data_IF_505320636698
#
_entry.id   IF_505320636698
#
_cell.length_a   1.000
_cell.length_b   1.000
_cell.length_c   1.000
_cell.angle_alpha   90.00
_cell.angle_beta   90.00
_cell.angle_gamma   90.00
#
_symmetry.space_group_name_H-M   'P 1'
#
loop_
_entity.id
_entity.type
_entity.pdbx_description
1 polymer ?
#
# COMPACT_ATOMS: atom_id res chain seq x y z
N UNK A 1 -16.69 55.73 32.91
CA UNK A 1 -16.70 56.79 31.89
C UNK A 1 -15.14 56.82 30.60
N UNK A 2 -14.63 55.98 29.54
CA UNK A 2 -13.99 56.32 28.69
C UNK A 2 -14.35 57.24 28.08
N UNK A 3 -13.98 58.33 28.03
CA UNK A 3 -13.74 59.59 26.79
C UNK A 3 -13.89 59.09 25.65
N UNK A 4 -14.87 59.10 25.05
CA UNK A 4 -14.46 58.95 23.26
C UNK A 4 -14.03 60.15 22.97
N UNK A 5 -12.51 60.07 23.09
CA UNK A 5 -12.30 61.27 21.67
C UNK A 5 -12.80 61.56 20.24
N UNK A 6 -13.29 62.50 20.02
CA UNK A 6 -13.90 62.23 18.70
C UNK A 6 -12.50 63.29 18.15
N UNK A 7 -11.56 62.68 17.43
CA UNK A 7 -10.67 63.61 16.76
C UNK A 7 -10.65 64.29 15.45
N UNK A 8 -10.83 65.63 15.43
CA UNK A 8 -11.03 66.36 14.57
C UNK A 8 -10.04 65.99 13.49
N UNK A 9 -11.31 66.16 11.99
CA UNK A 9 -10.10 65.88 10.86
C UNK A 9 -8.66 66.08 10.77
N UNK A 10 -8.64 67.14 11.07
CA UNK A 10 -7.48 68.24 11.17
C UNK A 10 -6.20 67.39 11.73
N UNK A 11 -6.10 66.62 13.12
CA UNK A 11 -5.30 65.56 13.38
C UNK A 11 -5.42 64.40 12.84
N UNK A 12 -5.78 63.55 11.89
CA UNK A 12 -6.30 62.56 10.92
C UNK A 12 -4.98 62.73 9.80
N UNK A 13 -4.51 63.98 9.46
CA UNK A 13 -4.01 64.27 8.01
C UNK A 13 -2.50 64.44 8.31
N UNK A 14 -1.98 63.77 7.41
CA UNK A 14 -0.81 63.75 6.95
C UNK A 14 -0.06 64.96 6.43
N UNK A 15 0.92 65.75 7.12
CA UNK A 15 1.18 66.95 6.52
C UNK A 15 2.29 66.78 5.04
N UNK A 16 2.49 65.73 4.65
CA UNK A 16 3.10 65.20 3.20
C UNK A 16 2.32 64.99 2.25
N UNK A 17 1.26 64.83 2.30
CA UNK A 17 0.27 64.32 1.48
C UNK A 17 -1.01 65.03 1.80
N UNK A 18 -1.46 65.73 2.80
CA UNK A 18 -2.52 66.21 2.94
C UNK A 18 -4.25 65.52 3.12
N UNK A 19 -3.55 64.16 3.32
CA UNK A 19 -5.11 63.03 3.17
C UNK A 19 -4.57 62.09 4.67
N UNK A 20 -5.64 61.88 4.72
CA UNK A 20 -5.92 60.78 6.14
C UNK A 20 -4.52 59.91 6.17
N UNK A 21 -4.10 59.68 7.19
CA UNK A 21 -3.32 58.56 7.51
C UNK A 21 -2.98 57.28 7.25
N UNK A 22 -2.23 56.83 6.33
CA UNK A 22 -2.42 55.45 5.83
C UNK A 22 -1.11 54.75 6.41
N UNK A 23 -0.76 54.13 7.05
CA UNK A 23 0.47 53.48 7.64
C UNK A 23 1.08 54.14 8.17
N UNK A 24 0.95 55.30 8.86
CA UNK A 24 1.29 56.40 9.61
C UNK A 24 3.08 55.69 10.37
N UNK A 25 4.05 56.33 10.23
CA UNK A 25 5.11 55.85 11.12
C UNK A 25 5.77 57.04 11.90
N UNK A 26 6.45 56.91 12.84
CA UNK A 26 6.97 57.65 14.16
C UNK A 26 7.90 57.53 14.08
N UNK A 27 8.17 59.03 13.47
CA UNK A 27 9.68 59.93 13.33
C UNK A 27 10.26 59.92 14.84
N UNK A 28 11.51 60.08 15.32
CA UNK A 28 12.12 60.00 16.34
C UNK A 28 12.01 61.59 17.33
N UNK A 29 11.42 62.84 15.98
CA UNK A 29 11.25 63.46 16.25
C UNK A 29 9.49 63.97 16.37
N UNK A 30 8.97 62.88 17.18
CA UNK A 30 7.41 62.84 17.30
C UNK A 30 6.64 62.81 16.26
N UNK A 31 7.10 63.35 14.72
CA UNK A 31 6.11 63.37 13.87
C UNK A 31 5.88 62.06 13.13
N UNK A 32 4.74 62.52 12.51
CA UNK A 32 4.24 61.56 11.63
C UNK A 32 3.75 61.53 10.68
N UNK A 33 4.47 60.55 9.48
CA UNK A 33 4.24 60.53 8.14
C UNK A 33 3.77 58.93 7.79
N UNK A 34 3.02 59.15 6.85
CA UNK A 34 2.27 58.09 5.91
C UNK A 34 3.87 57.33 5.50
N UNK A 35 3.88 56.17 5.53
CA UNK A 35 5.35 55.23 5.08
C UNK A 35 5.61 55.68 3.83
N UNK A 36 5.03 55.73 2.85
CA UNK A 36 5.38 55.86 1.15
C UNK A 36 5.29 56.55 1.36
N UNK A 37 4.66 57.83 1.82
CA UNK A 37 5.40 59.57 1.70
C UNK A 37 6.65 59.76 2.05
N UNK A 38 6.84 59.24 3.59
CA UNK A 38 8.27 59.44 3.94
C UNK A 38 9.18 58.64 2.78
N UNK A 39 8.90 57.63 2.45
CA UNK A 39 10.04 56.74 1.44
C UNK A 39 9.97 57.70 0.06
N UNK A 40 8.85 58.01 -0.42
CA UNK A 40 9.34 59.07 -1.70
C UNK A 40 9.69 60.28 -1.33
N UNK A 41 9.69 60.87 0.15
CA UNK A 41 10.39 62.04 0.53
C UNK A 41 12.32 62.09 0.94
N UNK A 42 12.42 60.57 0.86
CA UNK A 42 13.88 60.40 1.55
C UNK A 42 14.39 60.25 -0.09
N UNK A 43 13.79 59.02 -1.15
CA UNK A 43 14.36 59.03 -1.83
C UNK A 43 14.76 59.80 -2.73
N UNK A 44 13.73 61.01 -3.28
CA UNK A 44 13.87 62.45 -3.72
C UNK A 44 14.99 63.24 -3.48
N UNK A 45 15.23 63.43 -1.60
CA UNK A 45 15.93 64.36 -0.99
C UNK A 45 17.57 63.97 -0.92
N UNK A 46 17.22 62.62 -1.11
CA UNK A 46 18.91 61.54 -0.79
C UNK A 46 19.58 61.49 0.80
N UNK A 47 18.36 62.39 2.00
CA UNK A 47 18.93 62.45 3.56
C UNK A 47 17.71 61.82 4.17
N UNK A 48 17.98 61.13 4.55
CA UNK A 48 17.13 60.72 5.99
C UNK A 48 16.44 61.53 6.79
N UNK A 49 15.71 62.65 6.39
CA UNK A 49 15.42 63.88 7.28
C UNK A 49 14.01 63.46 7.88
N UNK A 50 13.29 64.32 8.63
CA UNK A 50 11.93 64.49 8.89
C UNK A 50 11.65 65.95 7.92
N UNK A 51 10.13 65.28 6.90
CA UNK A 51 10.24 66.15 6.47
C UNK A 51 9.51 67.67 6.91
N UNK A 52 8.88 67.67 8.20
CA UNK A 52 8.56 68.64 8.47
C UNK A 52 9.04 69.33 9.57
N UNK A 53 10.46 69.05 10.77
CA UNK A 53 11.48 69.65 11.15
C UNK A 53 12.98 69.12 10.80
N UNK A 54 13.17 68.64 9.19
CA UNK A 54 14.67 68.36 9.20
C UNK A 54 14.98 68.13 10.40
N UNK A 55 15.19 67.76 11.02
CA UNK A 55 15.93 66.22 12.19
C UNK A 55 16.14 65.52 11.37
N UNK A 56 17.48 64.80 11.48
CA UNK A 56 17.87 63.66 11.21
C UNK A 56 17.39 62.63 11.53
N UNK A 57 16.89 61.48 11.02
CA UNK A 57 16.08 60.42 11.87
C UNK A 57 16.78 59.12 11.54
N UNK A 58 17.36 58.51 12.37
CA UNK A 58 18.14 57.40 12.79
C UNK A 58 17.87 56.17 11.90
N UNK A 59 16.42 55.77 12.42
CA UNK A 59 16.15 54.30 12.34
C UNK A 59 16.02 54.23 11.28
N UNK A 60 16.50 53.19 10.37
CA UNK A 60 16.47 52.55 8.83
C UNK A 60 15.22 52.17 8.39
N UNK A 61 14.58 52.17 9.55
CA UNK A 61 12.46 51.47 9.41
C UNK A 61 11.97 52.12 10.69
N UNK A 62 11.53 53.37 10.79
CA UNK A 62 10.75 53.99 11.60
C UNK A 62 9.38 52.88 12.16
N UNK A 63 8.75 52.89 13.02
CA UNK A 63 7.98 51.67 13.70
C UNK A 63 6.60 52.79 13.07
N UNK A 64 5.80 52.09 13.13
CA UNK A 64 4.16 52.39 12.61
C UNK A 64 3.72 52.53 14.47
N UNK A 65 3.04 54.24 14.69
CA UNK A 65 2.12 54.19 15.35
C UNK A 65 0.67 53.51 14.72
N UNK A 66 0.85 52.27 15.29
CA UNK A 66 -0.18 51.66 15.64
C UNK A 66 -1.76 52.31 15.56
N UNK A 67 -2.14 53.38 17.31
CA UNK A 67 -2.83 54.16 17.82
C UNK A 67 -3.18 55.07 16.95
N UNK A 68 -2.38 55.59 15.82
CA UNK A 68 -2.89 56.90 14.83
C UNK A 68 -3.43 56.13 13.85
N UNK A 69 -3.19 54.66 13.17
CA UNK A 69 -3.10 53.91 12.34
C UNK A 69 -4.85 53.48 12.64
N UNK A 70 -5.01 53.02 13.88
CA UNK A 70 -6.30 52.38 14.39
C UNK A 70 -7.12 53.67 14.42
N UNK A 71 -6.82 54.85 14.23
CA UNK A 71 -7.78 56.23 14.63
C UNK A 71 -8.01 56.41 13.20
N UNK A 72 -7.16 56.47 12.42
CA UNK A 72 -7.27 56.76 10.86
C UNK A 72 -8.21 55.77 9.91
N UNK A 73 -8.14 54.77 10.24
CA UNK A 73 -9.00 53.31 9.57
C UNK A 73 -10.41 53.23 10.26
N UNK A 74 -10.70 53.82 11.81
CA UNK A 74 -11.45 53.95 12.49
C UNK A 74 -12.48 55.19 12.00
N UNK A 75 -11.90 56.16 11.88
CA UNK A 75 -12.78 57.67 11.06
C UNK A 75 -12.88 56.95 9.33
N UNK A 76 -11.72 56.15 8.64
CA UNK A 76 -11.94 56.28 7.32
C UNK A 76 -13.69 54.71 7.72
N UNK A 77 -13.53 53.92 8.47
CA UNK A 77 -14.58 53.37 8.51
C UNK A 77 -16.38 53.93 9.04
N UNK A 78 -16.01 54.94 9.72
CA UNK A 78 -17.14 55.99 10.45
C UNK A 78 -17.80 56.81 8.68
N UNK A 79 -16.68 56.98 7.51
CA UNK A 79 -17.67 58.05 6.62
C UNK A 79 -17.53 56.79 5.45
N UNK A 80 -17.39 55.72 5.78
CA UNK A 80 -17.61 54.46 4.76
C UNK A 80 -19.15 53.66 5.00
N UNK A 81 -19.78 54.25 5.97
CA UNK A 81 -21.52 53.91 6.25
C UNK A 81 -21.81 54.77 4.86
N UNK A 82 -22.06 55.23 4.32
CA UNK A 82 -22.68 55.66 3.15
C UNK A 82 -22.32 54.87 1.74
N UNK A 83 -23.27 53.85 0.99
CA UNK A 83 -22.82 53.33 -0.39
C UNK A 83 -21.54 53.77 -1.21
N UNK A 84 -20.69 52.58 -1.23
CA UNK A 84 -19.45 52.73 -1.97
C UNK A 84 -19.31 52.32 -3.53
N UNK A 85 -20.51 52.91 -4.28
CA UNK A 85 -20.46 52.66 -6.00
C UNK A 85 -18.81 53.17 -6.23
N UNK A 86 -18.64 54.07 -5.40
CA UNK A 86 -17.30 55.37 -6.18
C UNK A 86 -16.32 54.83 -5.06
N UNK A 87 -15.13 54.93 -6.24
CA UNK A 87 -13.74 55.03 -5.59
C UNK A 87 -13.35 55.78 -4.46
N UNK A 88 -12.73 55.38 -3.40
CA UNK A 88 -12.21 56.71 -2.23
C UNK A 88 -11.21 57.38 -2.71
N UNK A 89 -10.20 56.81 -3.44
CA UNK A 89 -9.27 57.54 -3.87
C UNK A 89 -9.20 58.08 -5.17
N UNK A 90 -10.09 57.64 -6.25
CA UNK A 90 -10.38 58.58 -7.41
C UNK A 90 -11.66 59.05 -7.51
N UNK A 91 -12.36 59.17 -6.77
CA UNK A 91 -14.02 59.10 -7.18
C UNK A 91 -14.78 58.86 -7.87
N UNK A 92 -14.30 57.40 -8.57
CA UNK A 92 -14.70 56.86 -9.93
C UNK A 92 -15.19 55.88 -9.64
N UNK A 93 -16.54 55.63 -10.68
CA UNK A 93 -17.31 54.14 -10.14
C UNK A 93 -16.16 52.82 -9.81
N UNK A 94 -16.75 51.69 -9.14
CA UNK A 94 -15.88 50.24 -8.81
C UNK A 94 -16.25 49.77 -9.85
N UNK A 95 -16.11 49.98 -11.41
CA UNK A 95 -16.13 48.63 -12.28
C UNK A 95 -15.28 47.90 -12.51
N UNK A 96 -14.71 47.32 -12.16
CA UNK A 96 -13.09 46.58 -11.81
C UNK A 96 -13.20 45.73 -11.23
N UNK A 97 -13.14 44.39 -10.75
CA UNK A 97 -12.24 43.05 -9.71
C UNK A 97 -11.03 43.30 -9.70
N UNK A 98 -10.00 42.88 -8.92
CA UNK A 98 -8.91 42.81 -8.85
C UNK A 98 -8.59 41.33 -8.02
N UNK A 99 -7.84 40.44 -9.09
CA UNK A 99 -8.27 38.94 -8.80
C UNK A 99 -7.59 38.39 -7.45
N UNK A 100 -6.31 39.22 -7.51
CA UNK A 100 -5.67 39.15 -6.69
C UNK A 100 -5.64 39.52 -5.13
N UNK A 101 -6.78 40.13 -4.83
CA UNK A 101 -6.63 41.16 -4.09
C UNK A 101 -8.08 41.15 -2.99
N UNK A 102 -8.97 40.31 -4.54
CA UNK A 102 -10.86 39.72 -3.73
C UNK A 102 -11.68 40.98 -3.79
N UNK A 103 -11.20 42.26 -4.21
CA UNK A 103 -11.99 43.51 -3.85
C UNK A 103 -12.17 44.50 -5.48
N UNK A 104 -13.70 45.15 -5.31
CA UNK A 104 -13.50 46.48 -6.17
C UNK A 104 -12.84 47.33 -6.22
N UNK A 105 -12.40 47.70 -7.37
CA UNK A 105 -11.54 48.81 -7.57
C UNK A 105 -11.90 49.52 -9.11
N UNK A 106 -11.80 50.49 -9.33
CA UNK A 106 -11.93 51.64 -10.33
C UNK A 106 -10.64 51.50 -11.20
N UNK A 107 -10.75 52.29 -12.65
CA UNK A 107 -9.80 52.16 -13.65
C UNK A 107 -8.45 52.88 -12.97
N UNK A 108 -8.55 54.01 -12.14
CA UNK A 108 -7.38 54.80 -11.72
C UNK A 108 -6.55 53.65 -10.75
N UNK A 109 -7.53 52.69 -9.81
CA UNK A 109 -6.66 52.12 -9.01
C UNK A 109 -6.02 50.51 -9.48
N UNK A 110 -6.35 50.47 -10.97
CA UNK A 110 -5.83 49.45 -11.74
C UNK A 110 -4.40 49.87 -12.08
N UNK A 111 -4.55 51.20 -12.55
CA UNK A 111 -3.28 51.66 -13.31
C UNK A 111 -2.33 52.21 -12.15
N UNK A 112 -2.47 52.35 -11.09
CA UNK A 112 -1.76 52.68 -9.60
C UNK A 112 -0.81 51.53 -9.56
N UNK A 113 0.43 52.01 -8.95
CA UNK A 113 1.48 51.44 -8.41
C UNK A 113 1.54 50.10 -7.70
N UNK A 114 -0.32 50.19 -7.49
CA UNK A 114 -0.24 48.80 -6.21
C UNK A 114 -1.02 47.81 -7.00
N UNK A 115 -1.97 48.16 -8.10
CA UNK A 115 -2.43 47.17 -8.98
C UNK A 115 -1.67 47.10 -10.14
N UNK A 116 -1.14 47.83 -10.98
CA UNK A 116 -0.62 47.90 -12.16
C UNK A 116 -0.11 46.23 -12.54
N UNK A 117 0.07 45.36 -11.56
CA UNK A 117 0.77 44.08 -11.25
C UNK A 117 -0.41 43.08 -11.30
N UNK A 118 -1.31 43.24 -10.64
CA UNK A 118 -2.43 42.28 -10.35
C UNK A 118 -3.46 42.20 -11.64
N UNK A 119 -4.10 40.93 -11.80
CA UNK A 119 -4.86 40.67 -12.81
C UNK A 119 -6.30 41.08 -12.28
N UNK A 120 -6.55 41.69 -13.60
CA UNK A 120 -8.02 42.43 -13.06
C UNK A 120 -8.58 42.53 -13.90
N UNK A 121 -10.52 41.89 -13.81
CA UNK A 121 -11.21 41.97 -14.97
C UNK A 121 -12.54 43.52 -14.77
N UNK A 122 -12.75 43.49 -16.06
CA UNK A 122 -14.37 44.56 -16.16
C UNK A 122 -15.33 43.59 -15.48
N UNK A 123 -16.01 44.07 -14.56
CA UNK A 123 -17.65 43.38 -14.14
C UNK A 123 -18.55 43.61 -15.17
N UNK A 124 -18.15 42.84 -16.31
CA UNK A 124 -18.95 42.65 -17.35
C UNK A 124 -19.44 40.88 -16.91
N UNK A 125 -20.92 41.02 -17.41
CA UNK A 125 -21.84 40.00 -17.02
C UNK A 125 -20.82 38.68 -17.83
N UNK A 126 -20.22 38.44 -19.03
CA UNK A 126 -20.12 37.41 -19.73
C UNK A 126 -18.67 36.42 -18.90
N UNK A 127 -17.49 36.85 -18.23
CA UNK A 127 -16.48 36.99 -18.06
C UNK A 127 -16.97 35.82 -16.31
N UNK A 128 -17.64 36.53 -16.05
CA UNK A 128 -18.23 35.86 -14.41
C UNK A 128 -18.89 35.05 -15.15
N UNK A 129 -20.02 35.04 -15.74
CA UNK A 129 -20.96 33.20 -16.29
C UNK A 129 -19.24 32.24 -16.52
N UNK A 130 -18.66 32.50 -17.02
CA UNK A 130 -17.58 31.87 -17.33
C UNK A 130 -16.73 31.56 -16.20
N UNK A 131 -16.35 32.29 -15.92
CA UNK A 131 -15.68 32.06 -14.12
C UNK A 131 -16.47 31.21 -13.47
N UNK A 132 -17.69 31.53 -13.27
CA UNK A 132 -18.59 30.63 -12.46
C UNK A 132 -19.05 29.40 -12.90
N UNK A 133 -19.32 28.78 -14.25
CA UNK A 133 -19.11 27.82 -14.65
C UNK A 133 -17.94 26.86 -14.19
N UNK A 134 -16.45 27.48 -14.34
CA UNK A 134 -15.28 26.70 -14.28
C UNK A 134 -15.32 26.24 -12.47
N UNK A 135 -15.61 27.51 -11.97
CA UNK A 135 -16.02 26.90 -9.92
C UNK A 135 -17.04 25.36 -10.09
N UNK A 136 -18.21 25.67 -10.68
CA UNK A 136 -18.96 24.74 -10.70
C UNK A 136 -18.59 23.47 -11.10
N UNK A 137 -18.09 23.56 -12.26
CA UNK A 137 -17.05 22.08 -12.78
C UNK A 137 -16.12 21.64 -11.68
N UNK A 138 -15.71 22.46 -10.96
CA UNK A 138 -14.54 22.42 -10.06
C UNK A 138 -15.14 21.63 -8.85
N UNK A 139 -16.48 22.30 -8.12
CA UNK A 139 -16.85 22.01 -7.02
C UNK A 139 -17.49 20.26 -7.46
N UNK A 140 -18.44 20.39 -8.84
CA UNK A 140 -19.15 19.05 -8.76
C UNK A 140 -17.98 18.01 -8.88
N UNK A 141 -16.70 18.13 -9.47
CA UNK A 141 -15.08 17.31 -9.30
C UNK A 141 -14.90 17.31 -7.85
N UNK A 142 -15.07 17.97 -7.31
CA UNK A 142 -14.55 17.54 -6.14
C UNK A 142 -15.59 16.78 -5.11
N UNK A 143 -16.85 16.79 -5.25
CA UNK A 143 -17.75 16.11 -4.58
C UNK A 143 -17.86 14.88 -4.86
N UNK A 144 -17.27 14.66 -6.37
CA UNK A 144 -17.29 13.19 -6.73
C UNK A 144 -15.89 12.63 -6.26
N UNK A 145 -14.99 13.47 -5.77
CA UNK A 145 -13.50 12.54 -5.86
C UNK A 145 -13.82 12.50 -4.20
N UNK A 146 -14.81 13.15 -2.82
CA UNK A 146 -15.12 13.10 -1.54
C UNK A 146 -15.82 11.54 -1.47
N UNK A 147 -17.07 11.47 -2.34
CA UNK A 147 -17.47 10.41 -2.14
C UNK A 147 -16.47 9.16 -2.41
N UNK A 148 -15.92 9.47 -3.51
CA UNK A 148 -14.57 8.35 -4.02
C UNK A 148 -13.89 7.80 -2.63
N UNK A 149 -13.36 9.13 -2.41
CA UNK A 149 -12.54 8.61 -0.95
C UNK A 149 -13.30 8.39 0.27
N UNK A 150 -14.57 8.97 0.82
CA UNK A 150 -15.16 8.27 1.19
C UNK A 150 -15.11 6.55 0.95
N UNK A 151 -15.64 6.50 0.11
CA UNK A 151 -15.89 4.85 -0.32
C UNK A 151 -14.54 4.15 -0.17
N UNK A 152 -13.36 4.61 -0.29
CA UNK A 152 -11.91 4.05 0.11
C UNK A 152 -11.06 3.73 1.20
N UNK A 153 -12.05 5.34 2.11
CA UNK A 153 -11.23 4.62 3.61
C UNK A 153 -12.31 4.06 4.29
N UNK A 154 -13.22 3.59 3.79
CA UNK A 154 -14.49 2.46 4.05
C UNK A 154 -13.60 1.29 3.90
N UNK A 155 -13.64 0.78 2.68
CA UNK A 155 -12.77 0.27 1.75
C UNK A 155 -11.77 -0.91 2.68
N UNK A 156 -10.68 0.76 2.56
CA UNK A 156 -9.34 0.00 3.37
C UNK A 156 -9.69 -0.77 4.81
N UNK A 157 -10.82 0.03 5.91
CA UNK A 157 -10.37 -0.74 6.83
C UNK A 157 -11.53 -1.91 6.59
N UNK A 158 -12.73 -2.29 5.98
CA UNK A 158 -12.90 -3.94 5.55
C UNK A 158 -11.59 -4.90 5.11
N UNK A 159 -11.15 -3.92 4.60
CA UNK A 159 -9.98 -5.00 3.47
C UNK A 159 -9.15 -5.40 5.13
N UNK A 160 -8.11 -4.42 5.71
CA UNK A 160 -7.75 -4.75 6.75
C UNK A 160 -8.33 -5.22 7.86
N UNK A 161 -9.49 -5.57 7.97
CA UNK A 161 -10.27 -6.43 8.88
C UNK A 161 -10.55 -7.97 8.27
N UNK A 162 -10.50 -8.10 7.28
CA UNK A 162 -10.72 -9.73 6.15
C UNK A 162 -8.62 -9.74 6.06
N UNK A 163 -8.16 -8.83 6.30
CA UNK A 163 -6.67 -9.21 6.34
C UNK A 163 -6.32 -10.61 7.66
N UNK A 164 -6.70 -9.48 8.79
CA UNK A 164 -6.27 -9.65 9.71
C UNK A 164 -7.19 -11.14 10.19
N UNK A 165 -8.38 -11.18 10.03
CA UNK A 165 -9.16 -12.69 10.16
C UNK A 165 -8.35 -13.66 9.41
N UNK A 166 -8.14 -13.44 8.15
CA UNK A 166 -7.49 -14.49 7.28
C UNK A 166 -5.85 -15.14 8.17
N UNK A 167 -5.17 -13.77 8.33
CA UNK A 167 -4.05 -13.86 9.13
C UNK A 167 -4.57 -14.72 10.27
N UNK A 168 -5.22 -14.82 11.29
CA UNK A 168 -5.44 -15.17 12.34
C UNK A 168 -5.87 -17.02 12.32
N UNK A 169 -6.83 -16.97 11.18
CA UNK A 169 -6.92 -18.94 10.86
C UNK A 169 -5.78 -19.37 10.48
N UNK A 170 -5.30 -18.86 9.57
CA UNK A 170 -3.93 -19.79 8.95
C UNK A 170 -2.99 -19.79 10.31
N UNK A 171 -2.44 -18.90 10.55
CA UNK A 171 -1.78 -18.90 12.39
C UNK A 171 -2.74 -20.06 13.43
N UNK A 172 -4.14 -20.14 12.93
CA UNK A 172 -4.76 -20.89 14.30
C UNK A 172 -4.46 -22.65 13.17
N UNK A 173 -4.75 -22.57 12.43
CA UNK A 173 -4.18 -23.88 11.70
C UNK A 173 -2.89 -24.42 12.00
N UNK A 174 -1.73 -23.76 11.86
CA UNK A 174 -0.44 -23.95 12.28
C UNK A 174 -0.85 -24.33 14.11
N UNK A 175 -1.23 -23.58 14.36
CA UNK A 175 -1.01 -24.04 16.29
C UNK A 175 -1.68 -25.09 16.50
N UNK A 176 -2.94 -25.40 15.89
CA UNK A 176 -3.74 -27.00 15.95
C UNK A 176 -2.87 -27.88 15.48
N UNK A 177 -1.80 -28.16 14.20
CA UNK A 177 -0.74 -28.85 13.91
C UNK A 177 -0.02 -29.07 14.80
N UNK A 178 0.84 -27.80 15.31
CA UNK A 178 1.67 -28.26 16.44
C UNK A 178 1.57 -29.13 17.57
N UNK A 179 0.22 -28.14 18.30
CA UNK A 179 -0.63 -28.97 19.42
C UNK A 179 -0.76 -30.53 19.35
N UNK A 180 -1.27 -30.75 17.86
CA UNK A 180 -1.63 -32.46 17.65
C UNK A 180 -0.16 -33.07 17.46
N UNK A 181 0.73 -32.97 16.79
CA UNK A 181 2.21 -33.27 16.92
C UNK A 181 3.27 -33.46 17.96
N UNK A 182 2.85 -32.24 18.94
CA UNK A 182 3.39 -32.11 19.72
C UNK A 182 2.33 -33.96 20.80
N UNK A 183 0.94 -33.82 20.81
CA UNK A 183 0.00 -34.70 21.95
C UNK A 183 0.49 -36.01 21.32
N UNK A 184 0.71 -36.14 20.08
CA UNK A 184 1.36 -37.66 19.04
C UNK A 184 2.48 -37.89 19.51
N UNK A 185 3.52 -37.27 20.20
CA UNK A 185 4.75 -37.25 20.15
C UNK A 185 5.14 -37.68 21.90
N UNK A 186 4.10 -36.83 22.91
CA UNK A 186 4.03 -37.43 24.44
C UNK A 186 3.20 -38.52 24.65
N UNK A 187 2.59 -39.14 24.10
CA UNK A 187 1.69 -40.15 23.69
C UNK A 187 2.51 -41.48 22.93
N UNK A 188 3.05 -41.26 22.25
CA UNK A 188 4.17 -42.46 21.69
C UNK A 188 5.18 -42.37 22.92
N UNK A 189 5.50 -41.51 23.56
CA UNK A 189 6.52 -41.53 25.05
C UNK A 189 6.25 -42.04 25.94
N UNK A 190 4.78 -41.82 26.50
CA UNK A 190 4.18 -42.41 27.56
C UNK A 190 3.75 -44.44 27.20
N UNK A 191 3.78 -44.36 25.66
CA UNK A 191 3.38 -45.73 25.66
C UNK A 191 4.40 -46.31 25.61
N UNK A 192 5.94 -46.09 25.44
CA UNK A 192 7.03 -46.40 25.83
C UNK A 192 7.71 -46.45 26.98
N UNK A 193 7.32 -45.66 28.22
CA UNK A 193 7.53 -45.87 29.71
C UNK A 193 6.92 -46.36 29.85
N UNK A 194 5.28 -46.85 29.89
CA UNK A 194 4.32 -48.28 30.10
C UNK A 194 4.67 -49.13 30.14
N UNK A 195 4.82 -49.50 28.84
CA UNK A 195 5.83 -50.62 28.27
C UNK A 195 7.45 -51.36 28.81
N UNK A 196 7.90 -50.34 29.27
CA UNK A 196 8.81 -50.76 29.67
C UNK A 196 8.90 -50.60 31.19
N UNK A 197 8.39 -50.01 32.27
CA UNK A 197 7.79 -50.14 33.28
C UNK A 197 7.38 -51.36 33.40
N UNK A 198 6.27 -51.84 32.92
CA UNK A 198 5.77 -53.19 32.96
C UNK A 198 6.43 -54.17 32.54
N UNK A 199 7.62 -54.40 31.57
CA UNK A 199 8.66 -55.45 31.52
C UNK A 199 9.54 -54.91 33.14
N UNK A 200 9.80 -54.25 33.50
CA UNK A 200 10.30 -53.86 35.03
C UNK A 200 9.85 -54.42 35.99
N UNK A 201 8.66 -54.38 36.15
CA UNK A 201 7.67 -55.25 37.66
C UNK A 201 7.62 -56.63 37.30
N UNK A 202 7.21 -57.24 36.14
CA UNK A 202 7.35 -58.53 35.89
C UNK A 202 8.76 -59.24 36.44
N UNK A 203 10.09 -58.51 36.14
CA UNK A 203 11.30 -59.08 36.05
C UNK A 203 11.82 -58.76 37.63
N UNK A 204 10.80 -58.20 38.79
CA UNK A 204 11.13 -57.49 39.71
C UNK A 204 10.44 -58.67 40.55
N UNK A 205 9.29 -58.86 39.94
CA UNK A 205 8.72 -59.92 40.49
C UNK A 205 9.05 -61.62 40.87
N UNK A 206 9.50 -61.53 39.52
CA UNK A 206 10.69 -62.99 39.20
C UNK A 206 11.35 -63.24 40.00
N UNK A 207 12.31 -61.89 40.03
CA UNK A 207 13.57 -61.87 41.56
C UNK A 207 13.35 -61.73 42.71
N UNK A 208 12.18 -61.39 42.87
CA UNK A 208 11.54 -61.27 44.17
C UNK A 208 10.97 -62.30 44.99
N UNK A 209 10.67 -63.77 44.08
CA UNK A 209 10.21 -64.89 44.08
C UNK A 209 10.99 -65.69 44.31
N UNK A 210 12.59 -65.10 43.24
CA UNK A 210 13.62 -66.53 43.73
C UNK A 210 14.43 -66.01 44.99
N UNK A 211 14.53 -64.74 45.47
CA UNK A 211 15.30 -64.35 46.48
C UNK A 211 13.73 -65.09 47.78
N UNK A 212 12.95 -65.15 47.67
CA UNK A 212 12.06 -65.97 48.86
C UNK A 212 12.43 -67.38 48.58
N UNK A 213 12.34 -67.98 47.30
CA UNK A 213 12.75 -69.50 46.97
C UNK A 213 14.34 -69.54 47.45
N UNK A 214 15.19 -68.83 47.49
CA UNK A 214 16.69 -69.03 47.55
C UNK A 214 16.98 -68.91 49.23
N UNK A 215 15.91 -67.89 49.55
CA UNK A 215 16.14 -67.79 51.57
C UNK A 215 15.27 -69.12 52.08
N UNK A 216 14.52 -69.48 51.77
CA UNK A 216 13.85 -71.11 52.35
C UNK A 216 14.75 -71.83 52.11
N UNK A 217 15.32 -72.13 50.78
CA UNK A 217 16.24 -73.32 50.81
C UNK A 217 17.62 -73.00 51.45
N UNK A 218 18.00 -71.76 51.71
CA UNK A 218 19.24 -71.48 52.42
C UNK A 218 19.08 -71.67 53.76
N UNK A 219 17.99 -71.52 54.30
CA UNK A 219 16.93 -72.09 55.93
C UNK A 219 16.99 -73.87 55.58
N UNK A 220 16.72 -74.42 54.67
CA UNK A 220 16.77 -75.89 54.74
C UNK A 220 17.98 -76.63 54.53
N UNK A 221 19.02 -75.50 53.96
CA UNK A 221 20.44 -75.85 53.65
C UNK A 221 21.21 -75.72 54.54
N UNK A 222 21.12 -74.73 55.47
CA UNK A 222 21.65 -74.43 57.22
C UNK A 222 20.92 -74.91 57.77
N UNK A 223 20.16 -75.75 57.98
CA UNK A 223 19.74 -77.33 58.50
C UNK A 223 20.10 -78.01 58.62
N UNK A 224 20.57 -78.54 57.01
CA UNK A 224 21.45 -79.26 56.51
C UNK A 224 22.52 -79.72 56.12
N UNK A 225 23.36 -78.71 56.24
CA UNK A 225 24.87 -78.24 55.83
C UNK A 225 25.96 -77.97 56.77
N UNK A 226 25.39 -79.34 58.38
CA UNK A 226 26.41 -79.69 58.60
C UNK A 226 27.64 -80.64 57.91
N UNK A 227 27.55 -80.28 56.09
CA UNK A 227 28.14 -81.60 55.73
C UNK A 227 28.52 -80.13 54.31
N UNK A 228 29.07 -79.49 54.27
CA UNK A 228 29.82 -79.05 52.40
C UNK A 228 28.71 -78.86 51.38
N UNK A 229 29.40 -77.51 51.17
CA UNK A 229 29.62 -76.49 49.71
C UNK A 229 29.17 -76.96 48.72
N UNK A 230 28.36 -76.29 47.52
CA UNK A 230 28.71 -75.88 46.26
C UNK A 230 28.06 -74.27 45.65
N UNK A 231 28.27 -73.94 44.40
CA UNK A 231 28.73 -72.67 44.20
C UNK A 231 27.43 -71.65 43.13
N UNK A 232 27.75 -70.33 43.41
CA UNK A 232 27.43 -69.66 42.10
C UNK A 232 26.41 -69.39 40.96
N UNK A 233 25.86 -68.54 41.51
CA UNK A 233 24.57 -67.88 40.16
C UNK A 233 25.33 -67.47 39.38
N UNK A 234 24.58 -67.16 38.03
CA UNK A 234 25.16 -65.96 36.75
C UNK A 234 24.39 -65.26 36.95
N UNK A 235 24.78 -63.70 36.62
CA UNK A 235 24.41 -62.70 36.69
C UNK A 235 23.88 -62.33 35.24
N UNK A 236 22.44 -62.26 34.61
CA UNK A 236 21.93 -61.62 33.79
C UNK A 236 21.89 -60.33 33.62
N UNK A 237 22.60 -59.34 32.21
CA UNK A 237 22.38 -57.91 32.19
C UNK A 237 20.71 -57.83 31.45
N UNK A 238 20.18 -56.70 31.68
CA UNK A 238 19.05 -56.40 30.89
C UNK A 238 19.33 -55.38 30.34
N UNK A 239 19.22 -55.66 28.54
CA UNK A 239 19.51 -54.83 27.10
C UNK A 239 18.12 -54.07 27.25
N UNK A 240 18.28 -52.93 26.46
CA UNK A 240 17.11 -52.11 25.59
C UNK A 240 15.67 -51.69 26.69
N UNK A 241 16.19 -51.65 28.18
CA UNK A 241 15.23 -51.02 29.08
C UNK A 241 15.03 -49.55 29.20
N UNK A 242 16.06 -48.91 28.95
CA UNK A 242 16.05 -47.54 29.47
C UNK A 242 15.16 -46.95 27.98
N UNK A 243 14.20 -45.75 28.50
CA UNK A 243 13.64 -44.80 27.14
C UNK A 243 14.81 -44.42 26.18
N UNK A 244 14.40 -44.63 25.15
CA UNK A 244 15.21 -44.42 23.62
C UNK A 244 14.91 -42.70 23.69
N UNK A 245 15.64 -42.05 23.77
CA UNK A 245 15.67 -40.68 24.15
C UNK A 245 16.24 -40.14 22.73
N UNK A 246 16.78 -40.82 22.11
CA UNK A 246 16.77 -40.40 20.60
C UNK A 246 16.05 -40.62 19.18
N UNK A 247 15.07 -41.61 19.81
CA UNK A 247 14.03 -41.41 18.74
C UNK A 247 13.04 -40.43 18.82
N UNK A 248 12.71 -40.28 20.55
CA UNK A 248 12.07 -38.88 21.11
C UNK A 248 12.32 -37.68 20.83
N UNK A 249 13.70 -37.08 20.95
CA UNK A 249 14.35 -36.08 21.36
C UNK A 249 15.27 -35.89 19.61
N UNK A 250 15.33 -36.79 19.44
CA UNK A 250 17.04 -36.37 17.75
C UNK A 250 15.92 -35.95 16.62
N UNK A 251 16.91 -34.84 15.88
CA UNK A 251 16.10 -34.15 15.08
C UNK A 251 14.73 -33.81 15.56
N UNK A 252 14.31 -33.44 16.73
CA UNK A 252 12.92 -32.80 16.56
C UNK A 252 12.34 -31.79 16.04
N UNK A 253 12.95 -31.13 16.44
CA UNK A 253 12.69 -29.87 15.51
C UNK A 253 12.31 -29.40 13.49
N UNK A 254 13.54 -30.42 13.07
CA UNK A 254 13.25 -30.52 11.72
C UNK A 254 12.56 -31.49 11.57
N UNK A 255 12.02 -32.86 12.29
CA UNK A 255 11.05 -33.74 11.90
C UNK A 255 9.70 -33.02 11.96
N UNK A 256 9.11 -32.07 13.06
CA UNK A 256 7.98 -31.33 13.00
C UNK A 256 8.42 -30.32 11.43
N UNK A 257 9.32 -29.62 11.32
CA UNK A 257 8.96 -28.28 10.24
C UNK A 257 8.84 -29.25 8.95
N UNK A 258 9.39 -30.55 8.71
CA UNK A 258 9.30 -31.51 7.77
C UNK A 258 8.03 -31.71 7.25
N UNK A 259 6.92 -32.11 8.56
CA UNK A 259 6.12 -32.15 8.72
C UNK A 259 4.87 -31.61 8.09
N UNK A 260 5.44 -30.66 9.04
CA UNK A 260 4.85 -29.00 8.61
C UNK A 260 5.05 -28.40 7.26
N UNK A 261 5.92 -28.54 6.15
CA UNK A 261 6.18 -28.53 5.21
C UNK A 261 5.03 -29.24 4.06
N UNK A 262 4.64 -30.55 4.47
CA UNK A 262 3.81 -31.07 3.86
C UNK A 262 1.91 -30.36 3.83
N UNK A 263 1.58 -29.74 4.85
CA UNK A 263 0.68 -28.79 5.04
C UNK A 263 0.41 -27.46 4.71
N UNK A 264 1.47 -26.97 4.05
CA UNK A 264 2.15 -25.64 3.51
C UNK A 264 2.28 -26.03 2.22
N UNK A 265 0.98 -25.02 0.89
CA UNK A 265 2.02 -25.12 -0.33
C UNK A 265 2.01 -23.93 -0.57
N UNK A 266 3.46 -23.67 -0.97
CA UNK A 266 4.11 -22.94 -1.74
C UNK A 266 3.76 -22.96 -3.35
N UNK A 267 3.53 -20.98 -3.32
CA UNK A 267 3.48 -20.85 -4.69
C UNK A 267 4.58 -20.01 -4.66
N UNK A 268 5.49 -19.36 -6.00
CA UNK A 268 6.46 -18.54 -6.43
C UNK A 268 5.67 -17.51 -6.21
N UNK A 269 4.54 -16.92 -6.79
CA UNK A 269 4.12 -15.66 -7.01
C UNK A 269 2.48 -15.78 -6.36
N UNK A 270 2.01 -14.49 -6.20
CA UNK A 270 0.52 -14.67 -5.89
C UNK A 270 0.60 -13.41 -6.37
N UNK A 271 -1.08 -13.07 -6.25
CA UNK A 271 -1.39 -12.30 -7.32
C UNK A 271 -1.73 -10.92 -6.34
N UNK A 272 -2.14 -9.41 -7.05
CA UNK A 272 -2.53 -8.40 -6.52
C UNK A 272 -3.88 -8.13 -7.00
N UNK A 273 -4.67 -8.04 -5.67
CA UNK A 273 -5.91 -7.73 -5.87
C UNK A 273 -6.16 -6.26 -6.15
N UNK A 274 -5.06 -5.79 -5.89
CA UNK A 274 -5.12 -3.92 -6.39
C UNK A 274 -4.90 -3.52 -7.70
N UNK A 275 -4.65 -4.51 -8.56
CA UNK A 275 -4.03 -4.25 -10.01
C UNK A 275 -4.90 -5.20 -10.41
N UNK A 276 -6.29 -5.98 -10.01
CA UNK A 276 -7.09 -6.76 -10.79
C UNK A 276 -7.99 -6.02 -11.01
N UNK A 277 -8.88 -6.51 -12.23
CA UNK A 277 -10.15 -5.67 -12.72
C UNK A 277 -11.26 -6.46 -11.73
N UNK A 278 -12.39 -5.30 -11.55
CA UNK A 278 -13.26 -5.38 -10.54
C UNK A 278 -14.41 -7.14 -10.88
N UNK A 279 -13.92 -7.81 -12.13
CA UNK A 279 -14.93 -8.99 -12.22
C UNK A 279 -13.85 -9.82 -12.12
N UNK A 280 -13.07 -9.95 -11.12
CA UNK A 280 -12.27 -11.16 -10.89
C UNK A 280 -12.13 -11.26 -9.09
N UNK A 281 -12.41 -12.44 -8.73
CA UNK A 281 -12.07 -13.35 -7.34
C UNK A 281 -11.04 -14.45 -7.21
N UNK A 282 -10.39 -13.97 -6.18
CA UNK A 282 -9.24 -14.81 -5.64
C UNK A 282 -9.62 -15.67 -4.67
N UNK A 283 -8.38 -17.00 -4.25
CA UNK A 283 -8.18 -17.62 -3.70
C UNK A 283 -8.08 -17.09 -2.27
N UNK A 284 -8.05 -17.56 -0.82
CA UNK A 284 -7.32 -16.96 0.28
C UNK A 284 -5.77 -16.64 0.17
N UNK A 285 -5.18 -17.43 -0.67
CA UNK A 285 -3.80 -17.46 -1.32
C UNK A 285 -3.38 -16.29 -2.09
N UNK A 286 -4.38 -15.85 -3.01
CA UNK A 286 -3.62 -15.07 -3.95
C UNK A 286 -3.27 -16.11 -4.97
N UNK A 287 -3.50 -17.49 -4.96
CA UNK A 287 -2.44 -17.80 -6.07
C UNK A 287 -3.92 -18.56 -7.27
N UNK A 288 -4.88 -17.98 -6.81
CA UNK A 288 -5.88 -18.81 -8.06
C UNK A 288 -6.88 -17.36 -8.30
N UNK A 289 -7.33 -17.44 -9.66
CA UNK A 289 -7.89 -16.08 -10.03
C UNK A 289 -9.29 -17.18 -10.96
N UNK A 290 -10.42 -16.58 -10.70
CA UNK A 290 -11.61 -16.73 -11.37
C UNK A 290 -12.55 -15.55 -11.63
N UNK A 291 -12.85 -15.41 -12.76
CA UNK A 291 -13.99 -14.56 -12.94
C UNK A 291 -15.40 -14.20 -12.29
N UNK A 292 -15.66 -13.71 -12.05
CA UNK A 292 -17.12 -13.32 -11.18
C UNK A 292 -17.88 -11.76 -11.65
N UNK A 293 -18.79 -11.83 -10.69
CA UNK A 293 -19.82 -10.88 -10.76
C UNK A 293 -19.05 -9.58 -10.12
N UNK A 294 -19.30 -7.91 -10.95
CA UNK A 294 -18.46 -7.03 -10.76
C UNK A 294 -18.71 -7.16 -8.76
N UNK A 295 -17.41 -6.55 -8.39
CA UNK A 295 -17.32 -6.30 -6.97
C UNK A 295 -16.88 -5.00 -6.91
N UNK A 296 -17.61 -4.47 -5.77
CA UNK A 296 -17.68 -3.48 -5.13
C UNK A 296 -16.33 -2.92 -4.65
N UNK A 297 -15.08 -2.81 -5.54
CA UNK A 297 -13.71 -2.17 -5.41
C UNK A 297 -13.16 -0.75 -5.34
N UNK A 298 -13.10 0.37 -5.15
CA UNK A 298 -12.65 1.24 -4.97
C UNK A 298 -11.65 1.27 -6.12
N UNK A 299 -11.57 2.14 -7.10
CA UNK A 299 -10.59 2.50 -7.61
C UNK A 299 -9.05 3.01 -7.44
N UNK A 300 -8.23 2.53 -8.18
CA UNK A 300 -6.98 2.85 -8.04
C UNK A 300 -6.27 2.89 -9.33
N UNK A 301 -4.71 4.18 -9.28
CA UNK A 301 -3.97 3.92 -10.44
C UNK A 301 -3.35 2.13 -10.82
N UNK A 302 -3.20 1.51 -10.07
CA UNK A 302 -2.81 0.36 -10.53
C UNK A 302 -3.75 -0.63 -10.95
N UNK A 303 -5.20 -0.32 -10.82
CA UNK A 303 -5.98 -1.22 -11.34
C UNK A 303 -6.39 -1.40 -12.73
N UNK A 304 -6.20 -3.07 -13.16
CA UNK A 304 -6.61 -3.07 -14.50
C UNK A 304 -7.94 -2.80 -15.05
N UNK A 305 -8.23 -1.77 -15.70
CA UNK A 305 -9.70 -1.54 -16.20
C UNK A 305 -10.19 -2.14 -17.12
N UNK A 306 -9.02 -1.99 -18.19
CA UNK A 306 -9.38 -1.72 -19.72
C UNK A 306 -9.33 -3.29 -20.17
N UNK A 307 -9.17 -4.46 -19.34
CA UNK A 307 -8.64 -5.74 -19.33
C UNK A 307 -9.28 -6.58 -18.40
N UNK A 308 -9.71 -7.78 -18.36
CA UNK A 308 -10.49 -8.81 -17.71
C UNK A 308 -9.06 -9.52 -17.22
N UNK A 309 -8.35 -8.61 -16.49
CA UNK A 309 -6.94 -8.92 -16.07
C UNK A 309 -6.30 -9.04 -14.10
N UNK A 310 -5.14 -9.24 -14.08
CA UNK A 310 -4.37 -9.37 -12.69
C UNK A 310 -2.95 -9.12 -12.95
N UNK A 311 -2.10 -8.79 -12.17
CA UNK A 311 -0.40 -9.13 -12.06
C UNK A 311 -0.03 -9.53 -10.87
N UNK A 312 0.60 -10.27 -11.16
CA UNK A 312 1.58 -10.45 -9.80
C UNK A 312 1.90 -9.47 -9.06
N UNK A 313 2.02 -9.61 -7.41
CA UNK A 313 2.44 -8.93 -6.38
C UNK A 313 3.84 -8.59 -6.44
N UNK A 314 4.86 -9.61 -6.90
CA UNK A 314 5.82 -9.54 -7.02
C UNK A 314 6.48 -8.97 -8.97
N UNK A 315 7.02 -8.14 -8.81
CA UNK A 315 7.66 -7.98 -10.61
C UNK A 315 9.27 -8.03 -10.40
N UNK A 316 10.00 -8.39 -11.67
CA UNK A 316 11.10 -8.95 -11.66
C UNK A 316 11.89 -7.48 -11.95
N UNK A 317 13.35 -7.37 -12.27
CA UNK A 317 13.76 -6.04 -12.74
C UNK A 317 15.15 -7.43 -13.07
N UNK A 318 15.77 -8.43 -12.20
CA UNK A 318 16.54 -9.47 -13.12
C UNK A 318 16.53 -10.66 -12.37
N UNK A 319 17.81 -11.40 -13.31
CA UNK A 319 17.48 -12.74 -12.71
C UNK A 319 16.05 -13.62 -13.21
N UNK A 320 16.24 -15.15 -13.19
CA UNK A 320 15.24 -15.97 -13.77
C UNK A 320 14.16 -16.52 -12.98
N UNK A 321 12.82 -16.37 -12.85
CA UNK A 321 11.86 -16.58 -12.22
C UNK A 321 10.88 -17.49 -12.62
N UNK A 322 10.18 -18.65 -12.58
CA UNK A 322 9.61 -19.44 -13.05
C UNK A 322 8.06 -19.95 -12.12
N UNK A 323 7.19 -20.22 -12.60
CA UNK A 323 5.57 -20.26 -12.61
C UNK A 323 4.95 -20.96 -13.30
N UNK A 324 4.12 -21.89 -12.74
CA UNK A 324 3.22 -22.66 -13.26
C UNK A 324 1.97 -22.15 -13.29
N UNK A 325 1.06 -22.12 -14.28
CA UNK A 325 -0.36 -22.21 -14.23
C UNK A 325 -1.10 -23.39 -15.18
N UNK A 326 -1.90 -23.80 -14.11
CA UNK A 326 -2.86 -24.89 -14.57
C UNK A 326 -4.17 -23.98 -15.25
N UNK A 327 -4.21 -24.41 -16.50
CA UNK A 327 -5.08 -23.88 -17.29
C UNK A 327 -6.01 -24.72 -17.62
N UNK A 328 -6.70 -26.09 -17.24
CA UNK A 328 -7.27 -26.88 -17.45
C UNK A 328 -8.04 -26.94 -19.02
N UNK A 329 -9.40 -26.70 -18.60
CA UNK A 329 -10.75 -26.79 -19.33
C UNK A 329 -10.99 -25.24 -19.89
N UNK A 330 -10.49 -24.38 -19.53
CA UNK A 330 -10.49 -22.87 -19.82
C UNK A 330 -10.77 -23.05 -21.26
N UNK A 331 -11.51 -22.34 -21.42
CA UNK A 331 -11.77 -21.73 -22.86
C UNK A 331 -11.14 -20.67 -23.99
N UNK A 332 -10.82 -20.00 -23.04
CA UNK A 332 -10.54 -18.70 -22.64
C UNK A 332 -9.40 -18.06 -21.64
N UNK A 333 -8.09 -17.91 -21.73
CA UNK A 333 -7.42 -17.02 -21.16
C UNK A 333 -6.07 -16.74 -21.60
N UNK A 334 -5.52 -15.78 -21.49
CA UNK A 334 -4.71 -15.10 -21.33
C UNK A 334 -3.41 -14.70 -20.12
N UNK A 335 -2.00 -15.98 -20.33
CA UNK A 335 -0.74 -15.87 -18.94
C UNK A 335 0.68 -15.64 -20.31
N UNK A 336 0.96 -14.82 -19.75
CA UNK A 336 2.47 -14.73 -19.21
C UNK A 336 3.33 -13.67 -18.82
N UNK A 337 3.80 -12.57 -19.38
CA UNK A 337 4.37 -11.17 -18.62
C UNK A 337 3.66 -9.87 -19.07
N UNK A 338 3.75 -8.92 -18.34
CA UNK A 338 3.42 -7.72 -18.58
C UNK A 338 4.51 -6.59 -18.34
N UNK A 339 4.87 -5.50 -18.78
CA UNK A 339 5.71 -4.12 -18.44
C UNK A 339 5.13 -3.83 -17.06
N UNK A 340 5.78 -2.92 -16.25
CA UNK A 340 5.06 -2.74 -15.02
C UNK A 340 4.29 -1.24 -15.72
N UNK A 341 4.93 -0.09 -16.74
CA UNK A 341 4.29 0.85 -17.55
C UNK A 341 2.95 0.50 -18.39
N UNK A 342 2.68 -0.61 -18.19
CA UNK A 342 1.63 -1.09 -19.22
C UNK A 342 0.09 0.43 -18.86
N UNK A 343 -0.68 0.41 -20.03
CA UNK A 343 -1.92 1.48 -20.05
C UNK A 343 -2.35 0.62 -19.47
N UNK A 344 -3.00 0.49 -18.13
CA UNK A 344 -4.13 -0.04 -17.60
C UNK A 344 -5.34 0.25 -17.65
N UNK A 345 -5.91 1.19 -18.17
CA UNK A 345 -7.17 1.81 -18.17
C UNK A 345 -7.76 2.62 -19.69
N UNK A 346 -6.41 2.17 -20.23
CA UNK A 346 -6.95 1.92 -21.67
C UNK A 346 -7.00 0.94 -22.71
N UNK A 347 -7.57 0.67 -23.59
CA UNK A 347 -7.78 -0.84 -24.36
C UNK A 347 -6.34 -0.38 -25.39
N UNK A 348 -5.37 -1.02 -25.26
CA UNK A 348 -4.26 -1.74 -26.16
C UNK A 348 -4.08 -3.13 -26.37
N UNK A 349 -3.68 -3.27 -27.70
CA UNK A 349 -3.47 -4.61 -28.29
C UNK A 349 -2.66 -5.37 -27.20
N UNK A 350 -2.95 -6.48 -26.63
CA UNK A 350 -1.84 -7.53 -26.22
C UNK A 350 -0.59 -7.65 -27.09
N UNK A 351 0.75 -7.03 -27.03
CA UNK A 351 1.59 -7.75 -27.78
C UNK A 351 3.06 -6.93 -27.21
N UNK A 352 4.45 -7.12 -28.01
CA UNK A 352 5.33 -6.87 -27.21
C UNK A 352 5.69 -5.26 -27.36
N UNK A 353 4.99 -4.23 -28.23
CA UNK A 353 5.56 -3.15 -28.38
C UNK A 353 4.49 -2.16 -27.49
N UNK A 354 3.19 -3.20 -27.04
CA UNK A 354 2.35 -2.25 -26.04
C UNK A 354 2.95 -3.13 -24.55
N UNK A 355 3.96 -3.94 -24.55
CA UNK A 355 4.97 -4.25 -23.17
C UNK A 355 4.25 -5.83 -22.52
N UNK A 356 3.54 -6.38 -23.45
CA UNK A 356 3.36 -7.83 -23.33
C UNK A 356 3.80 -8.72 -24.06
N UNK A 357 4.33 -9.84 -23.03
CA UNK A 357 4.35 -11.02 -23.93
C UNK A 357 3.48 -11.86 -23.55
N UNK A 358 2.77 -12.65 -24.15
CA UNK A 358 1.76 -13.59 -23.57
C UNK A 358 1.37 -14.30 -24.59
N UNK A 359 0.69 -15.85 -24.10
CA UNK A 359 0.24 -15.89 -25.17
C UNK A 359 -1.58 -16.74 -24.10
N UNK A 360 -2.50 -17.15 -25.44
CA UNK A 360 -3.42 -17.35 -25.11
C UNK A 360 -4.16 -18.40 -25.72
N UNK A 361 -5.22 -19.05 -25.27
CA UNK A 361 -6.04 -19.85 -25.88
C UNK A 361 -7.56 -18.91 -25.95
N UNK A 362 -8.25 -19.24 -27.28
CA UNK A 362 -9.08 -18.75 -27.49
C UNK A 362 -10.54 -19.89 -28.24
N UNK A 363 -11.61 -19.45 -28.17
CA UNK A 363 -12.40 -20.51 -28.10
C UNK A 363 -12.17 -22.08 -27.74
N UNK A 364 -11.53 -22.05 -27.14
CA UNK A 364 -11.13 -23.67 -26.09
C UNK A 364 -10.67 -25.03 -27.49
N UNK A 365 -10.02 -24.05 -28.19
CA UNK A 365 -9.10 -24.71 -29.13
C UNK A 365 -7.94 -24.23 -30.44
N UNK A 366 -7.86 -22.75 -30.04
CA UNK A 366 -6.69 -21.85 -31.01
C UNK A 366 -5.78 -21.46 -29.91
N UNK A 367 -4.81 -21.66 -29.80
CA UNK A 367 -3.67 -20.76 -28.93
C UNK A 367 -2.96 -20.06 -30.00
N UNK A 368 -2.69 -19.08 -29.44
CA UNK A 368 -1.81 -17.62 -29.94
C UNK A 368 -0.91 -17.41 -28.93
N UNK A 369 0.26 -17.32 -29.96
CA UNK A 369 1.54 -15.92 -28.93
C UNK A 369 0.84 -14.71 -29.59
N UNK A 370 0.91 -13.79 -28.61
CA UNK A 370 0.50 -12.78 -28.86
C UNK A 370 1.60 -11.70 -29.34
N UNK A 371 2.58 -11.92 -30.92
CA UNK A 371 2.86 -11.17 -31.33
C UNK A 371 2.29 -10.01 -32.30
N UNK A 372 2.87 -9.38 -32.87
CA UNK A 372 2.19 -8.31 -33.81
C UNK A 372 3.02 -8.71 -35.38
N UNK A 373 2.22 -9.22 -36.19
CA UNK A 373 1.06 -9.95 -35.94
C UNK A 373 0.79 -11.10 -35.13
N UNK A 374 -0.43 -11.51 -34.67
CA UNK A 374 -0.19 -13.04 -34.01
C UNK A 374 0.03 -13.95 -34.12
N UNK A 375 0.90 -15.10 -33.66
CA UNK A 375 1.25 -16.08 -34.30
C UNK A 375 1.06 -17.68 -33.96
N UNK A 376 -0.31 -17.93 -34.46
CA UNK A 376 -0.86 -19.48 -34.43
C UNK A 376 0.02 -20.24 -33.72
N UNK A 377 -0.35 -21.39 -32.61
CA UNK A 377 0.31 -22.08 -32.04
C UNK A 377 -0.03 -23.48 -32.42
N UNK A 378 0.52 -24.40 -33.05
CA UNK A 378 0.35 -25.67 -33.65
C UNK A 378 0.60 -26.83 -32.20
N UNK A 379 0.03 -27.21 -31.74
CA UNK A 379 -0.08 -28.04 -30.35
C UNK A 379 -0.72 -29.85 -30.85
N UNK A 380 0.33 -31.09 -30.64
CA UNK A 380 -0.46 -31.73 -30.84
C UNK A 380 -1.56 -32.06 -29.73
N UNK A 381 -1.74 -32.20 -28.88
CA UNK A 381 -2.33 -32.04 -27.33
C UNK A 381 -2.23 -30.70 -26.58
N UNK A 382 -3.64 -30.52 -26.41
CA UNK A 382 -4.14 -29.14 -25.41
C UNK A 382 -3.14 -28.97 -23.85
N UNK A 383 -2.12 -28.40 -23.18
CA UNK A 383 -1.79 -28.01 -21.86
C UNK A 383 -2.54 -28.17 -21.12
N UNK A 384 -2.85 -28.72 -19.95
CA UNK A 384 -3.54 -28.39 -18.76
C UNK A 384 -2.78 -27.58 -18.17
N UNK A 385 -1.19 -27.47 -18.26
CA UNK A 385 -0.47 -26.88 -16.94
C UNK A 385 0.47 -26.26 -18.01
N UNK A 386 0.70 -24.78 -17.98
CA UNK A 386 1.79 -24.10 -18.55
C UNK A 386 2.58 -23.49 -17.61
N UNK A 387 4.24 -23.76 -17.85
CA UNK A 387 5.14 -23.20 -17.09
C UNK A 387 6.05 -22.07 -17.92
N UNK A 388 5.51 -21.16 -17.05
CA UNK A 388 6.19 -19.03 -17.70
C UNK A 388 7.49 -19.15 -17.08
N UNK A 389 9.20 -19.18 -17.92
CA UNK A 389 9.99 -18.84 -17.69
C UNK A 389 10.40 -17.54 -17.89
N UNK A 390 10.72 -16.70 -16.93
CA UNK A 390 11.02 -15.14 -17.09
C UNK A 390 12.56 -15.47 -16.58
N UNK A 391 13.46 -14.93 -18.07
CA UNK A 391 15.36 -14.58 -17.95
C UNK A 391 14.71 -13.45 -18.23
N UNK A 392 15.15 -12.77 -16.63
CA UNK A 392 15.40 -10.68 -17.35
C UNK A 392 16.57 -10.60 -17.68
N UNK A 393 17.57 -11.31 -17.20
CA UNK A 393 19.00 -11.14 -18.05
C UNK A 393 19.14 -11.10 -19.54
N UNK A 394 18.71 -12.30 -19.90
CA UNK A 394 18.44 -12.35 -21.15
C UNK A 394 17.42 -11.93 -22.18
N UNK A 395 16.64 -11.42 -21.55
CA UNK A 395 14.87 -10.78 -22.07
C UNK A 395 14.42 -11.24 -22.72
N UNK A 396 13.91 -12.82 -22.09
CA UNK A 396 13.53 -14.13 -22.20
C UNK A 396 12.36 -14.50 -21.65
N UNK A 397 11.08 -14.95 -22.86
CA UNK A 397 10.01 -15.36 -21.99
C UNK A 397 9.76 -16.70 -22.83
N UNK A 398 9.78 -17.86 -21.61
CA UNK A 398 9.95 -18.70 -22.84
C UNK A 398 8.70 -19.85 -21.87
N UNK A 399 7.71 -20.31 -22.57
CA UNK A 399 6.19 -20.86 -22.18
C UNK A 399 6.83 -22.32 -22.66
N UNK A 400 6.54 -23.47 -21.77
CA UNK A 400 6.06 -24.98 -21.41
C UNK A 400 5.54 -25.51 -21.01
N UNK A 401 5.08 -26.77 -21.77
CA UNK A 401 4.32 -27.58 -21.46
C UNK A 401 4.63 -28.03 -20.45
N UNK A 402 4.26 -28.31 -18.85
CA UNK A 402 4.12 -29.07 -17.87
C UNK A 402 4.38 -30.59 -17.53
N UNK A 403 4.03 -31.07 -18.83
CA UNK A 403 3.72 -32.34 -18.86
C UNK A 403 4.91 -33.65 -19.69
N UNK A 404 5.09 -32.59 -20.66
CA UNK A 404 6.03 -33.17 -21.40
C UNK A 404 7.42 -32.12 -21.56
N UNK A 405 7.26 -31.10 -21.41
CA UNK A 405 8.71 -29.95 -21.04
C UNK A 405 9.08 -29.78 -22.28
N UNK A 406 7.79 -29.49 -23.12
CA UNK A 406 8.41 -29.38 -24.43
C UNK A 406 7.93 -27.78 -24.58
N UNK A 407 8.47 -27.18 -25.20
CA UNK A 407 8.47 -25.41 -25.59
C UNK A 407 7.48 -25.25 -26.43
N UNK A 408 6.46 -24.74 -26.37
CA UNK A 408 5.29 -24.16 -26.36
C UNK A 408 5.96 -22.89 -27.15
N UNK A 409 6.12 -21.88 -26.76
CA UNK A 409 6.60 -20.68 -27.17
C UNK A 409 7.68 -20.08 -26.74
N UNK A 410 8.20 -18.88 -27.18
CA UNK A 410 9.58 -18.10 -26.75
C UNK A 410 9.79 -16.79 -27.08
N UNK A 411 9.05 -15.95 -26.55
CA UNK A 411 9.79 -14.58 -26.64
C UNK A 411 11.49 -14.42 -26.25
N UNK A 412 11.68 -12.95 -27.21
CA UNK A 412 12.64 -12.47 -26.95
C UNK A 412 12.65 -10.59 -27.01
N UNK A 413 13.08 -10.25 -26.26
CA UNK A 413 12.73 -8.82 -26.16
C UNK A 413 14.06 -8.29 -25.14
N UNK A 414 13.98 -6.77 -25.50
CA UNK A 414 14.92 -6.15 -23.97
C UNK A 414 13.78 -5.54 -23.23
N UNK A 415 14.42 -6.28 -21.96
CA UNK A 415 13.10 -5.75 -20.77
C UNK A 415 14.34 -4.37 -19.81
N UNK A 416 13.44 -2.80 -20.11
CA UNK A 416 14.40 -2.10 -19.23
C UNK A 416 13.46 -1.16 -17.90
N UNK A 417 12.62 -2.15 -17.39
CA UNK A 417 11.89 -2.31 -16.65
C UNK A 417 11.30 -3.49 -15.46
N UNK A 418 10.91 -3.26 -14.61
CA UNK A 418 10.13 -4.47 -13.89
C UNK A 418 9.05 -4.98 -14.54
N UNK A 419 9.11 -6.28 -14.78
CA UNK A 419 8.09 -7.17 -15.64
C UNK A 419 7.64 -7.87 -14.60
N UNK A 420 6.37 -8.18 -14.84
CA UNK A 420 5.04 -8.73 -13.49
C UNK A 420 4.42 -9.77 -14.49
N UNK A 421 4.44 -10.62 -13.79
CA UNK A 421 3.47 -12.10 -14.16
C UNK A 421 2.24 -11.17 -14.58
N UNK A 422 1.27 -11.63 -15.57
CA UNK A 422 0.55 -11.34 -16.23
C UNK A 422 -0.50 -13.02 -16.33
N UNK A 423 -1.71 -12.32 -16.00
CA UNK A 423 -3.15 -13.58 -15.83
C UNK A 423 -4.30 -13.23 -16.50
N UNK A 424 -5.07 -13.77 -16.99
CA UNK A 424 -6.34 -13.50 -17.54
C UNK A 424 -6.94 -14.60 -17.63
N UNK A 425 -8.40 -14.72 -16.93
CA UNK A 425 -9.06 -16.34 -16.82
C UNK A 425 -9.65 -16.30 -18.16
N UNK A 426 -9.97 -15.53 -18.95
CA UNK A 426 -11.37 -15.27 -19.70
C UNK A 426 -12.80 -15.02 -18.56
N UNK A 427 -14.02 -14.88 -19.77
CA UNK A 427 -15.34 -14.40 -19.47
C UNK A 427 -15.92 -15.84 -19.49
N UNK A 428 -16.54 -16.36 -18.76
CA UNK A 428 -17.54 -17.52 -18.68
C UNK A 428 -19.06 -17.48 -19.58
N UNK A 429 -19.11 -17.32 -20.20
CA UNK A 429 -19.93 -17.90 -21.24
C UNK A 429 -21.63 -18.83 -20.92
N UNK A 430 -21.33 -19.72 -19.95
CA UNK A 430 -22.45 -20.37 -19.83
C UNK A 430 -22.10 -21.11 -18.12
N UNK A 431 -22.95 -21.54 -17.06
CA UNK A 431 -23.14 -21.54 -15.83
C UNK A 431 -23.05 -22.73 -15.87
N UNK A 432 -22.45 -23.66 -16.55
CA UNK A 432 -22.39 -25.28 -16.02
C UNK A 432 -20.39 -25.34 -16.05
N UNK A 433 -19.61 -24.40 -16.48
CA UNK A 433 -18.49 -24.45 -16.08
C UNK A 433 -17.57 -23.48 -15.25
N UNK A 434 -17.13 -23.24 -13.92
CA UNK A 434 -16.51 -22.00 -13.33
C UNK A 434 -14.79 -22.64 -13.94
N UNK A 435 -14.28 -21.14 -14.90
CA UNK A 435 -13.17 -21.09 -15.29
C UNK A 435 -12.06 -20.68 -14.29
N UNK A 436 -11.12 -21.44 -14.07
CA UNK A 436 -10.26 -21.05 -12.58
C UNK A 436 -8.87 -20.84 -13.03
N UNK A 437 -8.00 -19.91 -13.25
CA UNK A 437 -6.91 -20.20 -13.52
C UNK A 437 -5.55 -20.48 -11.66
N UNK A 438 -5.50 -21.67 -11.18
CA UNK A 438 -4.32 -21.86 -10.50
C UNK A 438 -2.82 -21.62 -11.08
N UNK A 439 -2.02 -20.74 -9.59
CA UNK A 439 -0.42 -20.51 -9.67
C UNK A 439 0.03 -21.93 -9.13
N UNK A 440 0.55 -22.56 -8.94
CA UNK A 440 1.55 -23.83 -8.52
C UNK A 440 3.16 -23.59 -8.69
N UNK A 441 3.50 -23.68 -7.20
CA UNK A 441 5.19 -23.96 -7.19
C UNK A 441 5.69 -25.05 -7.67
N UNK A 442 6.69 -25.26 -8.54
CA UNK A 442 7.55 -26.66 -8.10
C UNK A 442 7.80 -26.49 -6.69
N UNK A 443 7.37 -27.74 -5.99
CA UNK A 443 8.00 -27.96 -4.63
C UNK A 443 9.34 -27.82 -5.00
N UNK A 444 9.86 -26.81 -4.36
CA UNK A 444 11.65 -27.10 -3.75
C UNK A 444 12.08 -28.24 -3.53
N UNK A 445 12.54 -28.89 -4.35
CA UNK A 445 13.07 -29.93 -4.17
C UNK A 445 14.54 -29.55 -2.82
N UNK A 446 13.78 -30.08 -2.04
CA UNK A 446 14.83 -29.78 -0.68
C UNK A 446 15.46 -30.85 -0.75
N UNK A 447 17.03 -30.46 -1.37
CA UNK A 447 18.25 -31.22 -1.19
C UNK A 447 18.61 -31.70 0.02
#
# INVERSE_FOLDING_TARGET
MAATFVHREGDLLCPQCSGIYCLPVLLKCGHNICKICLQKFWKWKGSRECPVCRTVSVPERPPINLPLKIAAEEYQLQQSSKDQEVCFFHKEQLTLFCLNDDKPICSGCQMSTQHKVHECCTLEKTEFSTMLESFRKKLKMLEKTEVCWRETKEYIKTQADQNEKMIKEEFQTLHEFLQNEEMTRLQTLRQEEKVKTQVMCEKLELITNQIKCLASTISEVETALKAKDLSFLQVQCIRDILINSSKHLGLLKFGVWKKMSQIVYFVPITLDPNTAHFNLEFSQELSCVKYSRKQLLPNNIERCTSRLCVLGSSGFTSGKNSWTVEVGQSRDWYIGVARESIKRKKTVFLNPSEGFWVIGLTNGDTMWAQTSPPTKLCLKLMPEKITVELDCDKGKVVFVNAADRTTIYTFKDKFTERIFPYISPGIILSETKQTKLHLFGSHPSLG
#
